data_IF_391258378614
#
_entry.id   IF_391258378614
#
_cell.length_a   1.000
_cell.length_b   1.000
_cell.length_c   1.000
_cell.angle_alpha   90.00
_cell.angle_beta   90.00
_cell.angle_gamma   90.00
#
_symmetry.space_group_name_H-M   'P 1'
#
loop_
_entity.id
_entity.type
_entity.pdbx_description
1 polymer ?
#
# COMPACT_ATOMS: atom_id res chain seq x y z
N UNK A 1 43.78 -0.46 -40.21
CA UNK A 1 43.02 -0.09 -39.99
C UNK A 1 41.90 -0.15 -40.16
N UNK A 2 40.78 -0.77 -39.48
CA UNK A 2 39.42 -0.56 -40.23
C UNK A 2 38.48 0.18 -38.62
N UNK A 3 37.65 0.83 -39.02
CA UNK A 3 36.83 1.84 -38.50
C UNK A 3 36.02 0.35 -37.03
N UNK A 4 36.18 0.25 -36.02
CA UNK A 4 34.81 -0.22 -35.18
C UNK A 4 33.56 0.05 -35.30
N UNK A 5 33.05 -0.70 -35.55
CA UNK A 5 31.77 -0.48 -35.42
C UNK A 5 30.79 -0.16 -34.13
N UNK A 6 30.27 1.28 -34.52
CA UNK A 6 29.45 1.55 -33.13
C UNK A 6 27.87 1.22 -32.74
N UNK A 7 27.92 -0.19 -32.83
CA UNK A 7 26.58 -0.85 -32.29
C UNK A 7 27.33 -1.72 -31.01
N UNK A 8 27.16 -0.85 -30.20
CA UNK A 8 27.27 -1.65 -28.39
C UNK A 8 26.61 -0.69 -27.22
N UNK A 9 26.01 0.25 -27.51
CA UNK A 9 25.34 1.27 -26.21
C UNK A 9 23.93 1.15 -26.45
N UNK A 10 23.48 0.19 -26.56
CA UNK A 10 22.11 0.89 -26.38
C UNK A 10 21.04 -1.19 -25.88
N UNK A 11 21.47 -2.13 -24.90
CA UNK A 11 20.69 -2.67 -24.38
C UNK A 11 20.62 -3.21 -22.53
N UNK A 12 20.87 -1.77 -21.80
CA UNK A 12 20.34 -1.48 -20.61
C UNK A 12 19.69 -0.12 -20.30
N UNK A 13 18.53 -0.04 -21.08
CA UNK A 13 17.56 1.18 -20.59
C UNK A 13 16.41 0.07 -19.84
N UNK A 14 16.56 0.06 -18.69
CA UNK A 14 15.91 -0.48 -17.32
C UNK A 14 14.69 0.19 -17.46
N UNK A 15 13.65 0.07 -18.17
CA UNK A 15 12.27 0.99 -18.17
C UNK A 15 11.70 1.11 -16.57
N UNK A 16 12.34 2.05 -16.16
CA UNK A 16 11.64 2.09 -14.23
C UNK A 16 10.20 2.36 -14.09
N UNK A 17 10.06 3.02 -15.41
CA UNK A 17 8.44 3.33 -15.23
C UNK A 17 7.55 1.86 -15.79
N UNK A 18 8.00 1.05 -16.19
CA UNK A 18 7.67 0.06 -16.83
C UNK A 18 7.45 -1.12 -14.95
N UNK A 19 8.60 -1.28 -14.70
CA UNK A 19 9.07 -1.90 -13.36
C UNK A 19 7.65 -1.30 -12.28
N UNK A 20 7.41 -0.24 -12.07
CA UNK A 20 7.02 0.24 -10.98
C UNK A 20 5.59 0.01 -11.61
N UNK A 21 5.01 0.03 -12.52
CA UNK A 21 3.90 -0.04 -13.10
C UNK A 21 3.41 -1.68 -12.89
N UNK A 22 4.14 -2.85 -12.82
CA UNK A 22 4.00 -4.08 -12.74
C UNK A 22 4.05 -4.12 -11.31
N UNK A 23 4.67 -3.45 -9.97
CA UNK A 23 5.03 -3.48 -9.01
C UNK A 23 3.38 -2.89 -8.45
N UNK A 24 3.01 -1.95 -8.73
CA UNK A 24 1.44 -1.45 -8.83
C UNK A 24 0.70 -2.63 -8.91
N UNK A 25 0.21 -3.66 -10.01
CA UNK A 25 -0.25 -4.43 -10.36
C UNK A 25 0.17 -5.53 -9.64
N UNK A 26 1.17 -5.94 -8.99
CA UNK A 26 1.59 -6.46 -8.28
C UNK A 26 1.07 -6.09 -6.46
N UNK A 27 0.89 -5.23 -5.92
CA UNK A 27 0.47 -5.07 -4.71
C UNK A 27 -0.87 -4.87 -4.55
N UNK A 28 -1.98 -4.20 -6.46
CA UNK A 28 -3.29 -4.22 -5.99
C UNK A 28 -3.81 -5.91 -6.36
N UNK A 29 -3.30 -6.60 -6.54
CA UNK A 29 -3.37 -8.48 -6.26
C UNK A 29 -3.41 -8.65 -5.42
N UNK A 30 -2.21 -8.29 -4.10
CA UNK A 30 -2.24 -8.72 -3.05
C UNK A 30 -2.91 -7.99 -1.97
N UNK A 31 -3.52 -6.72 -1.89
CA UNK A 31 -4.46 -6.39 -1.79
C UNK A 31 -5.71 -6.91 -1.96
N UNK A 32 -6.57 -7.05 -2.88
CA UNK A 32 -7.64 -7.61 -3.34
C UNK A 32 -7.50 -9.29 -3.01
N UNK A 33 -6.47 -9.71 -2.81
CA UNK A 33 -6.58 -10.89 -2.14
C UNK A 33 -6.96 -11.36 -0.71
N UNK A 34 -6.03 -10.14 -0.02
CA UNK A 34 -6.25 -10.03 1.53
C UNK A 34 -8.43 -9.78 1.88
N UNK A 35 -8.33 -8.68 0.68
CA UNK A 35 -10.11 -7.94 0.64
C UNK A 35 -10.79 -9.45 0.89
N UNK A 36 -10.84 -10.22 0.19
CA UNK A 36 -11.66 -12.00 -0.66
C UNK A 36 -11.71 -12.43 1.22
N UNK A 37 -10.49 -12.19 0.95
CA UNK A 37 -10.61 -13.45 2.73
C UNK A 37 -10.75 -12.64 3.68
N UNK A 38 -11.06 -11.78 4.14
CA UNK A 38 -11.84 -10.31 4.99
C UNK A 38 -13.29 -10.59 5.05
N UNK A 39 -13.90 -10.83 3.41
CA UNK A 39 -15.13 -10.66 3.04
C UNK A 39 -16.07 -11.94 3.50
N UNK A 40 -14.87 -13.60 3.15
CA UNK A 40 -15.30 -14.55 3.13
C UNK A 40 -15.52 -14.73 4.73
N UNK A 41 -14.51 -14.40 5.76
CA UNK A 41 -14.56 -14.31 6.58
C UNK A 41 -15.39 -13.86 7.16
N UNK A 42 -15.99 -12.88 7.28
CA UNK A 42 -16.85 -12.12 7.70
C UNK A 42 -18.22 -12.69 7.47
N UNK A 43 -18.23 -12.85 6.23
CA UNK A 43 -19.70 -13.77 5.66
C UNK A 43 -20.00 -14.79 6.13
N UNK A 44 -19.15 -15.64 6.64
CA UNK A 44 -19.13 -17.08 7.67
C UNK A 44 -19.68 -16.28 9.04
N UNK A 45 -18.94 -15.76 9.78
CA UNK A 45 -18.90 -15.20 11.35
C UNK A 45 -20.22 -14.70 11.22
N UNK A 46 -20.41 -13.37 10.40
CA UNK A 46 -21.40 -12.71 10.34
C UNK A 46 -22.71 -13.06 9.92
N UNK A 47 -22.81 -13.97 8.95
CA UNK A 47 -23.61 -14.51 7.87
C UNK A 47 -24.23 -13.00 7.33
N UNK A 48 -23.10 -12.33 6.69
CA UNK A 48 -23.23 -10.94 5.76
C UNK A 48 -23.74 -9.82 6.61
N UNK A 49 -24.15 -9.88 8.32
CA UNK A 49 -24.37 -8.73 8.64
C UNK A 49 -23.31 -7.66 9.05
N UNK A 50 -23.22 -6.91 8.60
CA UNK A 50 -21.34 -6.40 9.13
C UNK A 50 -21.97 -4.46 9.23
N UNK A 51 -21.13 -3.97 10.20
CA UNK A 51 -21.16 -2.68 10.58
C UNK A 51 -20.39 -2.32 9.24
N UNK A 52 -21.08 -0.93 8.45
CA UNK A 52 -20.43 -0.54 7.38
C UNK A 52 -18.93 0.02 7.93
N UNK A 53 -17.73 -0.59 7.40
CA UNK A 53 -16.41 -0.53 7.73
C UNK A 53 -16.07 0.65 6.45
N UNK A 54 -15.49 1.98 6.87
CA UNK A 54 -15.01 3.30 6.09
C UNK A 54 -13.55 2.81 5.55
N UNK A 55 -13.93 3.27 4.50
CA UNK A 55 -11.79 2.75 3.86
C UNK A 55 -11.65 4.43 3.88
N UNK A 56 -10.37 4.49 3.67
CA UNK A 56 -9.53 5.38 4.12
C UNK A 56 -8.45 5.42 3.15
N UNK A 57 -8.02 6.66 2.34
CA UNK A 57 -6.75 6.43 1.11
C UNK A 57 -5.26 6.22 1.93
N UNK A 58 -4.21 5.94 1.36
CA UNK A 58 -3.18 5.67 2.10
C UNK A 58 -2.77 7.51 2.43
N UNK A 59 -2.98 7.96 1.90
CA UNK A 59 -3.04 10.14 1.75
C UNK A 59 -3.36 10.44 3.04
N UNK A 60 -4.88 9.70 3.58
CA UNK A 60 -5.56 9.98 4.78
C UNK A 60 -4.79 9.49 6.13
N UNK A 61 -4.28 8.48 5.92
CA UNK A 61 -3.45 7.75 7.01
C UNK A 61 -2.07 8.71 6.88
N UNK A 62 -1.38 8.59 6.35
CA UNK A 62 -0.43 9.26 6.33
C UNK A 62 -0.11 11.07 6.80
N UNK A 63 -1.16 11.35 6.05
CA UNK A 63 -1.49 13.03 6.91
C UNK A 63 -2.04 13.12 8.23
N UNK A 64 -2.78 11.98 8.53
CA UNK A 64 -3.45 11.92 10.05
C UNK A 64 -2.43 11.06 11.11
N UNK A 65 -1.47 10.56 10.82
CA UNK A 65 -0.31 10.62 11.58
C UNK A 65 1.03 11.58 11.52
N UNK A 66 1.19 12.08 10.86
CA UNK A 66 2.40 13.09 10.28
C UNK A 66 3.27 11.69 10.07
N UNK A 67 2.94 11.50 9.21
CA UNK A 67 3.87 10.02 8.24
C UNK A 67 3.89 9.71 9.83
N UNK A 68 3.70 8.54 10.15
CA UNK A 68 4.01 7.63 11.58
C UNK A 68 5.20 8.64 12.03
N UNK A 69 5.05 9.67 12.66
CA UNK A 69 5.65 10.21 13.46
C UNK A 69 6.22 9.82 14.88
N UNK A 70 6.55 9.86 15.89
CA UNK A 70 7.02 9.76 17.03
C UNK A 70 6.17 10.23 18.01
N UNK A 71 6.07 12.16 17.56
CA UNK A 71 4.82 12.34 18.27
C UNK A 71 3.26 11.98 18.42
N UNK A 72 3.04 11.30 17.74
CA UNK A 72 1.89 10.69 17.66
C UNK A 72 1.97 9.36 17.99
N UNK A 73 2.98 8.54 18.35
CA UNK A 73 2.76 7.37 19.45
C UNK A 73 2.26 7.24 20.39
N UNK A 74 1.13 6.17 20.79
CA UNK A 74 1.00 6.43 21.67
C UNK A 74 1.51 4.94 22.82
N UNK A 75 1.67 3.86 22.32
CA UNK A 75 2.15 2.16 22.71
C UNK A 75 2.72 1.46 21.54
N UNK A 76 3.18 0.34 22.34
CA UNK A 76 3.39 -0.47 21.24
C UNK A 76 3.42 -1.78 21.94
N UNK A 77 2.63 -2.54 21.64
CA UNK A 77 1.98 -4.07 22.01
C UNK A 77 1.88 -4.92 21.40
N UNK A 78 2.94 -5.88 21.72
CA UNK A 78 3.21 -7.16 20.64
C UNK A 78 3.46 -6.74 18.91
N UNK A 79 2.97 -7.27 18.10
CA UNK A 79 3.33 -6.73 16.92
C UNK A 79 2.66 -5.36 16.08
N UNK A 80 2.03 -4.53 16.99
CA UNK A 80 1.42 -3.36 16.64
C UNK A 80 2.07 -2.39 17.31
N UNK A 81 1.90 -1.19 16.86
CA UNK A 81 2.07 0.08 17.42
C UNK A 81 1.21 1.14 16.73
N UNK A 82 0.01 1.85 17.89
CA UNK A 82 -0.63 2.69 18.48
C UNK A 82 -0.17 4.15 17.56
N UNK A 83 -0.90 4.43 16.78
CA UNK A 83 -0.64 6.12 16.44
C UNK A 83 -1.89 6.87 16.82
N UNK A 84 -1.53 7.85 17.74
CA UNK A 84 -3.00 9.10 17.27
C UNK A 84 -2.73 9.91 16.42
N UNK A 85 -4.28 10.02 15.25
CA UNK A 85 -4.51 10.60 14.41
C UNK A 85 -5.78 11.85 13.97
N UNK A 86 -5.66 12.47 13.28
CA UNK A 86 -6.93 13.11 12.92
C UNK A 86 -7.42 13.13 11.25
N UNK A 87 -8.37 12.88 10.95
CA UNK A 87 -8.92 12.62 9.43
C UNK A 87 -10.05 13.40 9.74
N UNK A 88 -9.93 14.23 8.70
CA UNK A 88 -10.87 15.69 8.49
C UNK A 88 -12.18 15.16 7.89
N UNK A 89 -13.05 15.28 8.48
CA UNK A 89 -14.35 15.39 8.55
C UNK A 89 -15.54 13.76 10.14
N UNK A 90 -14.34 14.24 10.68
CA UNK A 90 -14.41 13.40 12.37
C UNK A 90 -15.09 14.68 13.44
N UNK A 91 -15.77 15.82 12.85
CA UNK A 91 -16.53 16.15 13.82
C UNK A 91 -17.54 15.99 14.65
#
# INVERSE_FOLDING_TARGET
MAPRSLNGFRDHYVDTAAEESEFRKKEGREVLGEWKQLAQRTHADCKGKTIPIRNFSSSQILKATKNFDCSCHVLQEGFYIWYKGVIEDRS
#
